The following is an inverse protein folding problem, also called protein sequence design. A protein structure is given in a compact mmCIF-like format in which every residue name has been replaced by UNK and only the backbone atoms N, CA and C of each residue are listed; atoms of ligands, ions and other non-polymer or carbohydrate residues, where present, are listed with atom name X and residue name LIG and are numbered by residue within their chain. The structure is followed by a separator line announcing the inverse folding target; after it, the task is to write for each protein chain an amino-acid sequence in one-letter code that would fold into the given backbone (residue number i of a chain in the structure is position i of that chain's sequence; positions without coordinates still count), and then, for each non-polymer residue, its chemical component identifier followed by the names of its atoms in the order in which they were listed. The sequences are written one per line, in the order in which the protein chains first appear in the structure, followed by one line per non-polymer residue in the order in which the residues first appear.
data_IF_322713431710
#
_entry.id   IF_322713431710
#
_cell.length_a   1.000
_cell.length_b   1.000
_cell.length_c   1.000
_cell.angle_alpha   90.00
_cell.angle_beta   90.00
_cell.angle_gamma   90.00
#
_symmetry.space_group_name_H-M   'P 1'
#
loop_
_entity.id
_entity.type
_entity.pdbx_description
1 polymer ?
#
# COMPACT_ATOMS: atom_id res chain seq x y z
N UNK A 1 1.62 -11.26 -45.79
CA UNK A 1 2.54 -12.09 -44.91
C UNK A 1 3.18 -11.46 -43.68
N UNK A 2 2.73 -11.99 -42.78
CA UNK A 2 2.90 -11.20 -41.42
C UNK A 2 3.89 -11.28 -40.78
N UNK A 3 4.14 -9.87 -40.31
CA UNK A 3 4.45 -9.56 -39.16
C UNK A 3 5.34 -10.43 -37.80
N UNK A 4 6.00 -10.46 -37.44
CA UNK A 4 6.95 -10.96 -36.20
C UNK A 4 8.04 -9.75 -35.81
N UNK A 5 7.90 -9.28 -35.06
CA UNK A 5 8.81 -8.13 -33.50
C UNK A 5 8.41 -9.08 -32.46
N UNK A 6 9.67 -8.94 -32.47
CA UNK A 6 9.83 -9.77 -30.42
C UNK A 6 10.45 -8.54 -29.82
N UNK A 7 10.11 -8.08 -29.01
CA UNK A 7 10.68 -7.58 -27.82
C UNK A 7 10.89 -7.84 -26.27
N UNK A 8 12.11 -8.22 -25.84
CA UNK A 8 11.90 -8.63 -24.82
C UNK A 8 11.74 -8.28 -23.55
N UNK A 9 12.18 -9.46 -22.38
CA UNK A 9 11.24 -8.88 -21.32
C UNK A 9 11.81 -8.03 -20.25
N UNK A 10 10.51 -7.60 -19.48
CA UNK A 10 10.56 -7.68 -17.84
C UNK A 10 9.37 -7.66 -17.57
N UNK A 11 8.96 -8.24 -16.29
CA UNK A 11 7.66 -8.33 -15.70
C UNK A 11 7.03 -7.11 -15.38
N UNK A 12 5.50 -6.70 -16.83
CA UNK A 12 5.00 -5.99 -16.82
C UNK A 12 3.60 -6.47 -16.21
N UNK A 13 3.01 -7.01 -15.36
CA UNK A 13 1.74 -7.48 -14.95
C UNK A 13 0.93 -6.41 -14.94
N UNK A 14 0.07 -5.66 -16.07
CA UNK A 14 -0.27 -4.66 -16.23
C UNK A 14 -1.23 -4.63 -14.73
N UNK A 15 -1.30 -3.47 -13.95
CA UNK A 15 -2.57 -3.66 -12.87
C UNK A 15 -3.77 -3.95 -13.45
N UNK A 16 -5.12 -4.68 -12.60
CA UNK A 16 -6.15 -4.66 -13.27
C UNK A 16 -6.52 -3.43 -12.82
N UNK A 17 -7.42 -3.01 -14.29
CA UNK A 17 -8.12 -1.50 -14.51
C UNK A 17 -9.43 -1.53 -13.31
N UNK A 18 -9.48 -0.74 -12.72
CA UNK A 18 -10.70 -0.56 -11.89
C UNK A 18 -12.19 -0.06 -13.70
N UNK A 19 -12.29 -1.21 -13.99
CA UNK A 19 -13.57 -0.96 -15.03
C UNK A 19 -14.46 0.11 -14.28
N UNK A 20 -14.69 1.49 -15.20
CA UNK A 20 -15.97 2.21 -14.61
C UNK A 20 -17.28 1.55 -14.84
N UNK A 21 -17.31 1.02 -13.62
CA UNK A 21 -18.83 0.35 -13.57
C UNK A 21 -18.26 -0.95 -12.79
N UNK A 22 -17.22 -1.11 -11.94
CA UNK A 22 -16.97 -2.88 -10.78
C UNK A 22 -18.58 -2.67 -10.24
N UNK A 23 -19.29 -2.75 -9.79
CA UNK A 23 -19.83 -2.96 -8.70
C UNK A 23 -19.22 -3.35 -7.14
N UNK A 24 -19.42 -3.00 -6.39
CA UNK A 24 -19.04 -2.96 -5.03
C UNK A 24 -18.90 -4.54 -5.03
N UNK A 25 -19.65 -5.75 -5.03
CA UNK A 25 -19.59 -7.05 -4.55
C UNK A 25 -18.83 -7.43 -5.62
N UNK A 26 -18.49 -6.88 -6.93
CA UNK A 26 -17.48 -6.97 -7.47
C UNK A 26 -16.02 -6.98 -7.13
N UNK A 27 -15.69 -6.53 -6.21
CA UNK A 27 -14.03 -6.01 -5.78
C UNK A 27 -13.61 -6.77 -4.98
N UNK A 28 -12.36 -7.40 -4.87
CA UNK A 28 -11.57 -8.38 -4.05
C UNK A 28 -12.13 -7.85 -2.53
N UNK A 29 -12.13 -9.02 -2.01
CA UNK A 29 -12.63 -8.59 -0.61
C UNK A 29 -11.40 -8.08 0.38
N UNK A 30 -10.50 -7.79 0.21
CA UNK A 30 -9.60 -6.79 0.55
C UNK A 30 -9.73 -5.35 0.48
N UNK A 31 -9.83 -5.44 -0.35
CA UNK A 31 -10.02 -3.69 -0.88
C UNK A 31 -11.46 -3.47 -0.64
N UNK A 32 -12.58 -4.38 -0.77
CA UNK A 32 -13.67 -3.94 -0.20
C UNK A 32 -13.34 -3.41 1.58
N UNK A 33 -12.53 -4.32 2.00
CA UNK A 33 -12.38 -3.75 3.81
C UNK A 33 -11.38 -2.95 3.58
N UNK A 34 -10.44 -2.50 2.75
CA UNK A 34 -9.30 -1.35 2.94
C UNK A 34 -10.06 -0.14 2.66
N UNK A 35 -11.35 -0.23 1.98
CA UNK A 35 -12.26 1.29 2.05
C UNK A 35 -13.11 1.59 2.93
N UNK A 36 -13.44 -0.05 3.59
CA UNK A 36 -14.42 0.28 4.67
C UNK A 36 -13.63 1.20 6.21
N UNK A 37 -12.15 0.15 6.09
CA UNK A 37 -11.51 0.75 7.06
C UNK A 37 -11.01 1.84 7.12
N UNK A 38 -10.51 2.45 6.36
CA UNK A 38 -10.14 3.99 5.81
C UNK A 38 -11.22 4.97 6.27
N UNK A 39 -12.49 4.62 5.79
CA UNK A 39 -13.33 5.85 6.28
C UNK A 39 -13.67 5.62 7.49
N UNK A 40 -13.86 4.78 8.16
CA UNK A 40 -13.74 4.21 9.96
C UNK A 40 -12.40 5.14 10.55
N UNK A 41 -11.34 5.19 10.03
CA UNK A 41 -10.09 6.08 10.44
C UNK A 41 -10.59 7.23 10.43
N UNK A 42 -10.56 7.87 8.75
CA UNK A 42 -10.81 9.09 8.48
C UNK A 42 -11.81 9.80 8.80
N UNK A 43 -13.27 9.69 9.68
CA UNK A 43 -14.21 9.86 10.27
C UNK A 43 -13.65 9.74 11.37
N UNK A 44 -13.05 8.81 12.04
CA UNK A 44 -12.66 9.27 13.72
C UNK A 44 -11.50 10.39 14.05
N UNK A 45 -11.40 10.98 13.50
CA UNK A 45 -10.87 12.42 13.64
C UNK A 45 -10.29 12.82 12.28
N UNK A 46 -10.24 14.49 12.37
CA UNK A 46 -9.40 15.44 10.89
C UNK A 46 -8.14 14.87 11.21
N UNK A 47 -7.45 14.90 12.53
CA UNK A 47 -5.63 14.08 12.71
C UNK A 47 -5.32 13.20 11.99
N UNK A 48 -6.70 12.48 11.95
CA UNK A 48 -6.31 10.89 11.28
C UNK A 48 -5.46 10.96 10.34
N UNK A 49 -4.06 10.29 9.78
CA UNK A 49 -4.01 10.25 8.57
C UNK A 49 -3.15 8.64 8.46
N UNK A 50 -3.86 7.67 7.43
CA UNK A 50 -3.17 6.46 7.35
C UNK A 50 -2.36 6.39 6.23
N UNK A 51 -1.18 5.59 6.03
CA UNK A 51 -0.27 5.23 5.32
C UNK A 51 -0.88 4.03 4.73
N UNK A 52 -1.30 3.36 3.19
CA UNK A 52 -1.15 2.51 2.75
C UNK A 52 -0.67 1.61 2.22
N UNK A 53 0.71 0.75 2.31
CA UNK A 53 1.51 0.27 1.83
C UNK A 53 0.50 -1.41 1.13
N UNK A 54 1.38 -0.85 -0.70
CA UNK A 54 1.41 -2.47 -1.44
C UNK A 54 2.97 -2.77 -1.10
N UNK A 55 3.21 -3.98 -1.85
CA UNK A 55 4.42 -4.18 -2.25
C UNK A 55 4.80 -3.74 -4.21
N UNK A 56 3.84 -3.94 -4.57
CA UNK A 56 4.07 -3.69 -6.18
C UNK A 56 3.62 -2.18 -6.33
N UNK A 57 4.39 -1.30 -7.54
CA UNK A 57 3.74 -0.10 -7.57
C UNK A 57 2.57 -0.09 -8.58
N UNK A 58 2.68 -1.27 -9.67
CA UNK A 58 1.27 -1.35 -10.35
C UNK A 58 0.01 -1.09 -9.31
N UNK A 59 0.22 -1.93 -8.21
CA UNK A 59 -1.37 -1.94 -7.16
C UNK A 59 -1.25 -0.43 -7.06
N UNK A 60 -0.18 0.33 -6.49
CA UNK A 60 -0.75 2.43 -5.89
C UNK A 60 -1.49 2.45 -6.79
N UNK A 61 -1.71 2.20 -8.37
CA UNK A 61 -1.87 3.22 -9.20
C UNK A 61 -3.76 2.35 -9.18
N UNK A 62 -3.64 1.05 -9.19
CA UNK A 62 -5.24 0.65 -8.74
C UNK A 62 -6.00 0.82 -7.49
N UNK A 63 -5.50 0.88 -6.41
CA UNK A 63 -5.82 1.52 -5.34
C UNK A 63 -5.84 2.52 -5.68
N UNK A 64 -5.54 3.89 -5.91
CA UNK A 64 -5.65 4.87 -6.41
C UNK A 64 -7.08 5.17 -6.92
N UNK A 65 -7.52 4.94 -7.77
CA UNK A 65 -8.22 4.85 -8.96
C UNK A 65 -9.42 4.70 -8.22
N UNK A 66 -9.50 3.12 -7.33
CA UNK A 66 -10.60 2.51 -6.40
C UNK A 66 -10.79 3.50 -5.29
N UNK A 67 -9.82 4.14 -4.93
CA UNK A 67 -10.06 5.38 -3.62
C UNK A 67 -10.91 6.35 -4.18
N UNK A 68 -10.51 6.65 -5.07
CA UNK A 68 -10.70 8.00 -5.64
C UNK A 68 -12.27 7.53 -6.35
N UNK A 69 -12.91 6.72 -6.94
CA UNK A 69 -14.30 6.24 -7.29
C UNK A 69 -14.85 5.74 -5.62
N UNK A 70 -14.76 6.04 -4.60
CA UNK A 70 -15.05 5.71 -3.63
C UNK A 70 -15.15 6.82 -2.46
N UNK A 71 -14.80 7.93 -3.18
CA UNK A 71 -15.00 9.41 -2.99
C UNK A 71 -14.03 9.04 -2.23
N UNK A 72 -12.82 9.06 -1.48
CA UNK A 72 -11.45 8.93 -0.82
C UNK A 72 -10.82 9.59 -1.35
N UNK A 73 -10.19 10.58 -0.91
CA UNK A 73 -9.05 11.30 -1.61
C UNK A 73 -7.42 10.49 -0.99
N UNK A 74 -6.66 10.76 -2.15
CA UNK A 74 -5.10 10.19 -1.61
C UNK A 74 -4.07 10.34 -2.06
N UNK A 75 -3.01 10.75 -1.94
CA UNK A 75 -1.63 10.93 -2.24
C UNK A 75 -1.26 9.96 -2.66
N UNK A 76 -0.30 9.79 -3.47
CA UNK A 76 0.48 8.56 -3.81
C UNK A 76 1.61 8.62 -4.48
N UNK A 77 2.80 8.13 -3.97
CA UNK A 77 4.43 8.21 -3.73
C UNK A 77 4.68 7.03 -5.09
N UNK A 78 4.21 7.86 -6.50
CA UNK A 78 4.03 7.00 -7.57
C UNK A 78 5.25 7.50 -8.56
N UNK A 79 6.10 8.43 -8.15
CA UNK A 79 6.68 9.34 -9.29
C UNK A 79 8.62 9.69 -9.09
N UNK A 80 8.94 10.96 -9.68
CA UNK A 80 9.87 11.23 -9.42
C UNK A 80 10.31 11.54 -8.23
N UNK A 81 11.29 12.06 -7.78
CA UNK A 81 12.12 12.71 -6.56
C UNK A 81 11.33 13.83 -6.23
N UNK A 82 10.75 14.78 -7.12
CA UNK A 82 10.24 15.93 -6.79
C UNK A 82 8.71 16.08 -6.00
N UNK A 83 8.18 14.93 -7.42
CA UNK A 83 6.53 14.83 -7.15
C UNK A 83 6.75 13.66 -5.89
N UNK A 84 7.60 12.85 -5.30
CA UNK A 84 7.61 12.49 -3.99
C UNK A 84 7.72 13.38 -2.45
N UNK A 85 8.64 14.36 -2.85
CA UNK A 85 8.73 15.26 -2.06
C UNK A 85 7.56 16.39 -1.71
N UNK A 86 6.84 16.38 -3.08
CA UNK A 86 5.79 17.05 -2.74
C UNK A 86 4.70 16.32 -2.34
N UNK A 87 4.52 15.20 -2.58
CA UNK A 87 3.32 14.29 -1.66
C UNK A 87 3.77 14.17 -0.19
N UNK A 88 4.67 14.39 -0.28
CA UNK A 88 4.97 14.25 1.31
C UNK A 88 4.70 15.25 2.22
N UNK A 89 4.77 16.36 1.14
CA UNK A 89 5.17 17.89 2.19
C UNK A 89 3.67 17.90 2.01
N UNK A 90 2.52 17.83 1.33
CA UNK A 90 0.79 17.89 1.02
C UNK A 90 0.35 17.17 2.63
N UNK A 91 0.95 15.51 2.37
CA UNK A 91 0.49 14.47 3.58
C UNK A 91 0.48 15.04 4.68
N UNK A 92 1.25 15.98 4.88
CA UNK A 92 1.55 16.80 6.28
C UNK A 92 0.21 17.88 6.43
N UNK A 93 -0.14 18.42 5.44
CA UNK A 93 -1.17 19.79 5.59
C UNK A 93 -2.23 19.57 6.07
N UNK A 94 -3.26 19.83 6.92
CA UNK A 94 -4.00 20.03 7.37
C UNK A 94 -5.52 19.63 6.45
N UNK A 95 -5.57 20.58 5.54
CA UNK A 95 -6.24 20.25 4.39
C UNK A 95 -6.18 19.40 3.12
N UNK A 96 -4.82 18.78 3.42
CA UNK A 96 -4.59 17.88 2.13
C UNK A 96 -5.37 16.68 2.18
N UNK A 97 -5.37 15.09 1.28
CA UNK A 97 -5.49 14.36 1.80
C UNK A 97 -4.60 13.02 2.72
N UNK A 98 -5.60 12.91 3.44
CA UNK A 98 -4.99 12.44 4.91
C UNK A 98 -4.51 10.45 4.41
N UNK A 99 -4.73 10.15 3.05
CA UNK A 99 -4.25 8.81 2.82
C UNK A 99 -3.13 9.25 1.87
N UNK A 100 -2.28 8.28 2.16
CA UNK A 100 -1.01 7.69 1.40
C UNK A 100 -0.88 6.59 0.76
N UNK A 101 -0.71 6.54 -0.13
CA UNK A 101 -0.50 5.16 -0.99
C UNK A 101 1.07 5.26 -1.40
N UNK A 102 1.98 3.95 -0.85
CA UNK A 102 3.34 3.78 -1.63
C UNK A 102 3.36 2.43 -1.28
N UNK A 103 5.14 1.61 -2.31
CA UNK A 103 5.04 0.52 -2.51
C UNK A 103 6.36 0.79 -2.23
N UNK A 104 6.77 -0.75 -1.40
CA UNK A 104 8.48 -1.19 -1.28
C UNK A 104 8.80 -1.23 -2.55
N UNK A 105 8.62 -1.36 -3.52
CA UNK A 105 9.30 -1.58 -4.56
C UNK A 105 10.36 -0.02 -4.98
N UNK A 106 9.44 0.77 -4.75
CA UNK A 106 9.89 2.43 -5.07
C UNK A 106 10.40 3.04 -3.95
N UNK A 107 10.05 2.57 -2.35
CA UNK A 107 10.76 3.45 -1.70
C UNK A 107 11.31 2.59 -0.98
N UNK A 108 12.75 2.32 -1.22
CA UNK A 108 13.66 1.91 0.20
C UNK A 108 14.35 3.05 0.47
N UNK A 109 14.00 4.59 0.07
CA UNK A 109 14.41 5.57 0.84
C UNK A 109 14.42 5.91 2.09
N UNK A 110 15.10 6.90 2.62
CA UNK A 110 14.90 7.00 4.38
C UNK A 110 13.41 8.52 4.50
N UNK A 111 12.59 8.79 3.77
CA UNK A 111 11.11 9.32 3.88
C UNK A 111 10.56 9.49 5.47
N UNK A 112 10.31 10.97 5.46
CA UNK A 112 10.23 10.78 6.64
C UNK A 112 8.23 10.25 7.12
N UNK A 113 7.62 10.04 7.52
CA UNK A 113 6.28 9.84 7.45
C UNK A 113 5.73 9.69 8.82
N UNK A 114 6.34 10.80 9.55
CA UNK A 114 5.42 11.30 10.98
C UNK A 114 4.14 11.44 11.09
N UNK A 115 3.66 12.17 9.81
CA UNK A 115 2.52 12.38 9.90
C UNK A 115 1.34 11.49 10.08
N UNK A 116 1.96 10.31 9.72
CA UNK A 116 0.88 9.24 9.35
C UNK A 116 0.47 8.71 11.29
N UNK A 117 -0.65 8.46 11.67
CA UNK A 117 -0.95 7.62 12.62
C UNK A 117 -1.32 6.08 12.72
N UNK A 118 -1.69 5.35 11.43
CA UNK A 118 -2.50 4.65 10.83
C UNK A 118 -1.17 3.95 9.91
N UNK A 119 -1.32 2.93 9.62
CA UNK A 119 -0.27 1.95 8.99
C UNK A 119 -1.25 0.22 8.82
N UNK A 120 -1.81 0.65 7.11
CA UNK A 120 -1.82 -0.07 6.59
C UNK A 120 -1.39 -1.17 5.41
N UNK A 121 -1.31 -2.09 5.65
CA UNK A 121 -0.66 -2.97 5.18
C UNK A 121 -1.69 -4.44 4.22
N UNK A 122 -1.92 -4.14 2.96
CA UNK A 122 -2.66 -4.70 2.02
C UNK A 122 -2.37 -6.00 1.81
N UNK A 123 -1.25 -6.41 2.06
CA UNK A 123 -0.70 -8.21 1.64
C UNK A 123 0.51 -8.13 2.44
N UNK A 124 0.79 -9.25 2.88
CA UNK A 124 2.31 -9.74 3.25
C UNK A 124 3.21 -9.56 2.24
N UNK A 125 5.21 -8.94 2.46
CA UNK A 125 5.66 -9.03 1.74
C UNK A 125 5.94 -10.65 1.32
N UNK A 126 5.86 -10.43 -0.22
CA UNK A 126 5.68 -11.90 -0.90
C UNK A 126 6.69 -11.53 -2.49
N UNK A 127 8.16 -11.15 -1.70
CA UNK A 127 8.95 -11.21 -2.79
C UNK A 127 9.77 -12.76 -2.84
N UNK A 128 9.57 -13.59 -3.95
CA UNK A 128 10.54 -14.79 -4.26
C UNK A 128 11.57 -13.63 -4.78
N UNK A 129 12.57 -13.59 -4.58
CA UNK A 129 13.79 -13.12 -5.32
C UNK A 129 13.77 -14.60 -6.42
N UNK A 130 13.66 -14.14 -7.76
CA UNK A 130 13.72 -15.08 -8.75
C UNK A 130 14.17 -16.54 -8.90
N UNK A 131 14.38 -16.88 -8.31
CA UNK A 131 15.46 -18.55 -8.17
C UNK A 131 14.97 -19.37 -7.14
N UNK A 132 14.31 -18.93 -6.17
CA UNK A 132 14.07 -19.95 -4.56
C UNK A 132 12.43 -20.27 -4.49
N UNK A 133 12.12 -21.09 -5.01
CA UNK A 133 10.36 -21.57 -4.31
C UNK A 133 10.85 -21.85 -2.99
N UNK A 134 11.46 -21.22 -2.26
CA UNK A 134 11.00 -20.97 -0.66
C UNK A 134 10.23 -19.63 -0.08
N UNK A 135 8.91 -20.61 0.82
CA UNK A 135 8.07 -19.49 0.80
C UNK A 135 8.86 -18.26 1.91
N UNK A 136 8.53 -16.88 1.58
CA UNK A 136 9.52 -16.27 2.28
C UNK A 136 9.12 -16.59 4.00
N UNK A 137 9.73 -16.56 4.65
CA UNK A 137 9.67 -16.80 5.91
C UNK A 137 9.38 -15.64 6.92
N UNK A 138 8.54 -15.94 7.87
CA UNK A 138 7.62 -15.16 8.62
C UNK A 138 8.43 -13.98 9.23
N UNK A 139 9.78 -13.88 9.77
CA UNK A 139 10.88 -13.37 9.62
C UNK A 139 11.19 -11.86 8.94
N UNK A 140 11.76 -12.38 7.59
CA UNK A 140 11.46 -11.74 6.17
C UNK A 140 10.17 -10.55 6.50
N UNK A 141 9.47 -11.11 6.17
CA UNK A 141 7.91 -10.52 6.21
C UNK A 141 7.63 -9.07 7.42
N UNK A 142 8.18 -10.09 8.67
CA UNK A 142 8.20 -9.12 9.76
C UNK A 142 9.36 -7.85 9.53
N UNK A 143 9.98 -8.05 8.95
CA UNK A 143 11.63 -6.91 8.70
C UNK A 143 11.25 -5.84 8.28
N UNK A 144 10.77 -6.60 6.62
CA UNK A 144 9.90 -5.47 5.70
C UNK A 144 8.58 -4.74 6.23
N UNK A 145 8.32 -5.33 7.47
CA UNK A 145 7.06 -4.49 8.27
C UNK A 145 7.71 -3.67 8.99
N UNK A 146 8.71 -4.27 9.66
CA UNK A 146 9.44 -3.08 10.79
C UNK A 146 9.83 -2.02 10.30
N UNK A 147 10.57 -1.97 9.03
CA UNK A 147 11.14 -1.45 8.47
C UNK A 147 10.48 0.11 8.01
N UNK A 148 9.17 -0.27 7.11
CA UNK A 148 7.99 0.63 7.16
C UNK A 148 7.45 1.18 8.30
N UNK A 149 7.17 0.72 9.25
CA UNK A 149 6.39 0.88 10.60
C UNK A 149 7.35 2.01 10.77
N UNK A 150 8.83 1.26 11.48
CA UNK A 150 10.03 2.57 11.86
C UNK A 150 10.26 3.96 11.42
N UNK A 151 9.40 3.85 9.68
CA UNK A 151 8.90 5.50 9.15
C UNK A 151 8.44 6.26 10.02
N UNK A 152 7.38 5.70 10.17
CA UNK A 152 6.38 6.51 10.60
C UNK A 152 6.56 6.62 12.48
N UNK A 153 7.11 5.76 13.05
CA UNK A 153 7.41 5.16 14.74
C UNK A 153 8.90 5.98 14.40
N UNK A 154 8.74 7.44 14.44
CA UNK A 154 10.35 8.08 14.74
C UNK A 154 10.21 9.59 15.74
N UNK A 155 11.11 9.61 16.31
CA UNK A 155 10.86 11.18 17.15
C UNK A 155 11.19 12.18 16.30
N UNK A 156 10.02 12.99 16.57
CA UNK A 156 9.15 13.30 17.63
C UNK A 156 8.23 12.46 18.09
N UNK A 157 7.41 11.57 17.02
CA UNK A 157 6.62 11.30 17.18
C UNK A 157 6.05 10.76 18.07
N UNK A 158 4.80 11.52 19.36
CA UNK A 158 4.49 10.44 20.55
C UNK A 158 3.18 10.45 20.76
N UNK A 159 2.76 10.42 19.75
CA UNK A 159 1.02 9.84 19.22
C UNK A 159 0.96 7.72 18.78
N UNK A 160 -0.09 6.86 19.69
CA UNK A 160 0.20 5.83 19.65
C UNK A 160 -0.02 5.47 17.66
N UNK A 161 0.92 4.99 17.42
CA UNK A 161 0.63 4.35 15.57
C UNK A 161 -0.17 3.13 15.84
N UNK A 162 -0.80 2.78 14.77
CA UNK A 162 -1.81 1.37 14.65
C UNK A 162 -1.47 1.33 13.45
N UNK A 163 -1.00 -0.28 13.35
CA UNK A 163 -0.87 -0.78 12.28
C UNK A 163 -1.81 -2.03 11.79
N UNK A 164 -2.37 -1.99 10.88
CA UNK A 164 -3.24 -2.89 10.09
C UNK A 164 -2.99 -3.64 9.16
N UNK A 165 -3.12 -5.55 9.30
CA UNK A 165 -2.35 -6.11 8.17
C UNK A 165 -3.87 -6.86 7.59
N UNK A 166 -4.12 -6.86 6.68
CA UNK A 166 -5.03 -7.28 5.94
C UNK A 166 -4.65 -8.63 5.07
N UNK A 167 -5.76 -9.70 5.51
CA UNK A 167 -5.19 -10.89 4.98
C UNK A 167 -6.38 -11.47 4.57
N UNK A 168 -6.39 -12.79 3.76
CA UNK A 168 -7.70 -13.52 3.46
C UNK A 168 -7.31 -14.56 4.48
N UNK A 169 -8.94 -15.02 4.76
CA UNK A 169 -9.06 -16.15 5.75
C UNK A 169 -8.87 -17.94 4.70
N UNK A 170 -8.45 -18.51 5.28
CA UNK A 170 -8.23 -19.75 4.97
C UNK A 170 -6.85 -19.52 3.83
N UNK A 171 -6.26 -18.53 3.43
CA UNK A 171 -5.03 -18.36 3.00
C UNK A 171 -3.81 -18.53 3.38
N UNK A 172 -2.68 -18.39 2.14
CA UNK A 172 -1.13 -18.72 3.00
C UNK A 172 -1.46 -16.93 3.92
N UNK A 173 -1.68 -16.40 3.99
CA UNK A 173 -1.58 -15.27 4.53
C UNK A 173 -1.76 -15.16 6.25
N UNK A 174 -3.22 -15.86 5.85
CA UNK A 174 -3.47 -16.34 7.37
C UNK A 174 -2.75 -17.06 8.41
N UNK A 175 -1.70 -17.94 7.82
CA UNK A 175 -0.90 -18.62 8.42
C UNK A 175 0.45 -17.55 8.93
N UNK A 176 0.99 -16.75 7.98
CA UNK A 176 2.27 -15.79 8.43
C UNK A 176 1.80 -14.50 9.18
N UNK A 177 0.51 -14.57 9.34
CA UNK A 177 -0.22 -13.71 10.55
C UNK A 177 -0.35 -14.39 11.58
N UNK A 178 -1.35 -15.35 12.02
CA UNK A 178 -1.99 -15.93 12.90
C UNK A 178 -1.02 -16.51 13.46
N UNK A 179 0.52 -17.03 12.91
CA UNK A 179 1.15 -17.84 14.24
C UNK A 179 1.08 -18.83 14.20
N UNK A 180 0.53 -19.17 13.08
CA UNK A 180 0.05 -20.89 13.04
C UNK A 180 1.10 -21.56 12.01
#
# INVERSE_FOLDING_TARGET
ADDLVRVGGADGEAAPRVGAGSSWEALPSKMQRLVVLLRELLDSGADERVLVFTQWAAHVAYVHGLLAHHGIEALALAGELAETMDALRRFGQPEEPRVLLLSSQRHSSGINLQAARHVVIIHPYCTPTASSQESISRTQMLAYEAQAIGRVRRYPQHRPVNIYRLFAAGTVEEGLYAGR
#
